data_IF_016046065773
#
_entry.id   IF_016046065773
#
_cell.length_a   1.000
_cell.length_b   1.000
_cell.length_c   1.000
_cell.angle_alpha   90.00
_cell.angle_beta   90.00
_cell.angle_gamma   90.00
#
_symmetry.space_group_name_H-M   'P 1'
#
loop_
_entity.id
_entity.type
_entity.pdbx_description
1 polymer ?
#
# COMPACT_ATOMS: atom_id res chain seq x y z
N UNK A 1 -18.54 14.09 4.28
CA UNK A 1 -18.74 14.72 2.88
C UNK A 1 -17.65 13.66 2.11
N UNK A 2 -17.97 12.89 1.50
CA UNK A 2 -17.25 12.12 0.80
C UNK A 2 -16.65 12.63 -0.71
N UNK A 3 -15.52 13.24 -0.42
CA UNK A 3 -14.98 13.93 -1.41
C UNK A 3 -14.56 12.66 -2.21
N UNK A 4 -14.78 12.53 -3.51
CA UNK A 4 -14.38 12.02 -5.15
C UNK A 4 -12.62 11.28 -4.68
N UNK A 5 -12.65 10.21 -4.76
CA UNK A 5 -10.77 9.81 -5.07
C UNK A 5 -10.34 10.25 -6.33
N UNK A 6 -9.71 11.29 -6.08
CA UNK A 6 -8.80 11.43 -7.29
C UNK A 6 -8.13 10.46 -7.60
N UNK A 7 -7.74 9.93 -8.63
CA UNK A 7 -6.80 9.07 -9.07
C UNK A 7 -5.74 10.03 -9.53
N UNK A 8 -5.15 10.96 -9.81
CA UNK A 8 -4.12 11.68 -10.49
C UNK A 8 -3.59 12.00 -9.42
N UNK A 9 -3.65 12.03 -7.72
CA UNK A 9 -3.30 12.64 -6.98
C UNK A 9 -1.80 11.62 -6.76
N UNK A 10 -0.70 12.60 -6.93
CA UNK A 10 0.81 12.39 -6.58
C UNK A 10 0.58 12.30 -4.70
N UNK A 11 1.33 10.57 -4.13
CA UNK A 11 0.55 10.17 -3.20
C UNK A 11 2.07 11.18 -2.49
N UNK A 12 3.25 10.92 -2.97
CA UNK A 12 4.89 11.72 -2.76
C UNK A 12 4.07 13.10 -1.68
N UNK A 13 3.51 13.84 -2.39
CA UNK A 13 3.34 15.26 -2.08
C UNK A 13 2.75 15.34 -0.65
N UNK A 14 1.88 15.00 -0.06
CA UNK A 14 2.01 14.62 1.07
C UNK A 14 2.55 13.74 2.18
N UNK A 15 3.40 12.58 1.60
CA UNK A 15 4.26 12.54 2.36
C UNK A 15 5.21 12.83 3.34
N UNK A 16 5.69 13.79 2.62
CA UNK A 16 6.93 14.43 3.80
C UNK A 16 8.04 14.36 3.14
N UNK A 17 8.47 14.03 2.11
CA UNK A 17 9.60 13.08 1.40
C UNK A 17 9.97 11.34 2.03
N UNK A 18 8.97 11.14 2.80
CA UNK A 18 9.22 9.84 3.51
C UNK A 18 8.20 8.81 2.84
N UNK A 19 8.54 7.69 3.61
CA UNK A 19 7.78 6.22 2.62
C UNK A 19 5.99 7.02 2.45
N UNK A 20 5.53 7.04 1.34
CA UNK A 20 3.99 7.42 0.81
C UNK A 20 3.15 6.58 1.16
N UNK A 21 3.50 4.88 1.37
CA UNK A 21 2.41 4.15 2.23
C UNK A 21 2.58 4.05 3.59
N UNK A 22 3.79 4.58 4.67
CA UNK A 22 3.45 4.66 5.94
C UNK A 22 2.33 6.35 6.13
N UNK A 23 3.06 6.96 5.08
CA UNK A 23 2.79 8.87 5.60
C UNK A 23 1.97 9.67 4.87
N UNK A 24 1.61 9.37 3.57
CA UNK A 24 0.39 9.43 3.06
C UNK A 24 -0.81 9.48 3.76
N UNK A 25 -1.40 10.62 4.05
CA UNK A 25 -2.70 10.81 4.79
C UNK A 25 -3.83 10.63 3.68
N UNK A 26 -3.64 11.16 2.57
CA UNK A 26 -4.37 11.23 1.82
C UNK A 26 -4.46 9.59 1.00
N UNK A 27 -3.48 8.86 0.90
CA UNK A 27 -3.56 7.44 0.43
C UNK A 27 -4.55 6.81 1.40
N UNK A 28 -3.41 6.65 2.47
CA UNK A 28 -4.63 6.11 4.01
C UNK A 28 -5.92 6.28 3.70
N UNK A 29 -6.62 7.47 3.68
CA UNK A 29 -7.89 7.33 3.35
C UNK A 29 -8.39 7.39 1.92
N UNK A 30 -8.00 7.35 0.77
CA UNK A 30 -8.69 6.61 -0.29
C UNK A 30 -8.53 5.19 0.00
N UNK A 31 -7.77 4.33 0.70
CA UNK A 31 -8.10 3.31 0.78
C UNK A 31 -9.27 2.71 1.87
N UNK A 32 -9.51 3.73 2.66
CA UNK A 32 -10.54 3.57 3.68
C UNK A 32 -11.79 3.70 3.11
N UNK A 33 -11.31 4.48 1.78
CA UNK A 33 -12.92 5.05 1.23
C UNK A 33 -12.98 3.73 0.07
N UNK A 34 -11.89 3.55 -0.34
CA UNK A 34 -12.01 2.34 -1.55
C UNK A 34 -12.72 1.00 -0.78
N UNK A 35 -11.99 0.91 0.58
CA UNK A 35 -12.37 -0.72 0.72
C UNK A 35 -13.76 -0.79 2.07
N UNK A 36 -14.23 0.39 2.72
CA UNK A 36 -14.93 0.25 3.38
C UNK A 36 -16.33 0.28 2.54
N UNK A 37 -17.38 -1.28 2.30
CA UNK A 37 -17.53 -1.47 1.69
C UNK A 37 -19.18 -2.44 2.48
N UNK A 38 -19.76 -2.60 2.05
CA UNK A 38 -21.23 -3.57 2.38
C UNK A 38 -20.12 -5.37 1.82
N UNK A 39 -19.93 -6.07 2.67
CA UNK A 39 -19.53 -7.42 2.09
C UNK A 39 -20.77 -7.90 1.28
N UNK A 40 -20.24 -9.08 0.71
CA UNK A 40 -21.61 -10.17 -0.04
C UNK A 40 -22.61 -10.23 0.97
N UNK A 41 -22.28 -10.51 1.99
CA UNK A 41 -23.43 -10.89 2.96
C UNK A 41 -24.38 -9.83 3.60
N UNK A 42 -23.73 -8.66 3.04
CA UNK A 42 -24.90 -7.35 3.32
C UNK A 42 -24.43 -6.91 5.34
N UNK A 43 -23.36 -6.68 5.74
CA UNK A 43 -22.79 -6.58 6.78
C UNK A 43 -21.62 -5.05 5.92
N UNK A 44 -21.81 -4.37 6.84
CA UNK A 44 -20.77 -3.19 6.29
C UNK A 44 -19.42 -3.67 6.72
N UNK A 45 -18.37 -3.94 5.81
CA UNK A 45 -17.02 -3.92 6.29
C UNK A 45 -16.51 -2.25 6.44
N UNK A 46 -16.67 -1.59 7.45
CA UNK A 46 -16.01 -0.42 7.81
C UNK A 46 -14.65 -0.35 7.87
N UNK A 47 -13.33 0.43 7.56
CA UNK A 47 -12.20 0.69 8.12
C UNK A 47 -12.29 2.07 8.79
N UNK A 48 -11.45 1.98 10.37
CA UNK A 48 -11.06 3.18 10.31
C UNK A 48 -9.64 3.43 10.33
N UNK A 49 -9.46 4.25 10.63
CA UNK A 49 -7.97 5.18 10.40
C UNK A 49 -7.29 5.43 12.00
N UNK A 50 -7.95 5.49 13.25
CA UNK A 50 -7.83 6.49 14.13
C UNK A 50 -7.19 5.20 15.43
N UNK A 51 -7.00 4.16 15.04
CA UNK A 51 -6.36 2.97 15.32
C UNK A 51 -4.65 3.07 15.74
N UNK A 52 -4.47 3.84 17.10
CA UNK A 52 -2.76 3.88 16.89
C UNK A 52 -2.15 2.56 16.33
N UNK A 53 -1.66 3.11 15.51
CA UNK A 53 -0.21 1.64 15.19
C UNK A 53 -0.97 0.70 14.36
N UNK A 54 -2.00 1.04 13.97
CA UNK A 54 -2.49 0.12 12.46
C UNK A 54 -2.69 1.11 11.45
N UNK A 55 -2.27 0.88 9.91
CA UNK A 55 -2.76 1.15 8.84
C UNK A 55 -3.98 1.31 8.29
N UNK A 56 -4.55 0.73 8.85
CA UNK A 56 -6.65 0.45 8.55
C UNK A 56 -7.40 -0.95 9.73
N UNK A 57 -7.80 -0.34 10.48
CA UNK A 57 -8.58 -1.53 11.46
C UNK A 57 -9.55 -1.64 10.83
N UNK A 58 -10.05 -2.96 11.03
CA UNK A 58 -11.95 -3.45 11.44
C UNK A 58 -11.95 -3.91 12.36
N UNK A 59 -13.84 -3.73 12.83
CA UNK A 59 -14.31 -4.32 14.30
C UNK A 59 -15.33 -4.22 14.30
N UNK A 60 -15.47 -6.00 14.32
CA UNK A 60 -17.37 -5.67 13.70
C UNK A 60 -17.77 -7.54 14.36
N UNK A 61 -18.74 -7.87 14.15
CA UNK A 61 -19.50 -9.28 14.53
C UNK A 61 -18.94 -9.84 13.41
N UNK A 62 -18.09 -9.40 12.37
CA UNK A 62 -17.29 -10.53 11.40
C UNK A 62 -16.02 -10.67 12.27
N UNK A 63 -15.25 -9.90 13.21
CA UNK A 63 -14.27 -10.20 13.90
C UNK A 63 -13.39 -9.12 13.57
N UNK A 64 -12.09 -9.21 13.97
CA UNK A 64 -11.27 -8.65 14.01
C UNK A 64 -9.80 -8.34 13.19
N UNK A 65 -10.06 -7.03 12.31
CA UNK A 65 -9.07 -6.87 11.14
C UNK A 65 -7.92 -6.04 11.37
N UNK A 66 -6.81 -5.73 10.81
CA UNK A 66 -5.59 -5.35 10.26
C UNK A 66 -5.31 -5.34 9.07
N UNK A 67 -5.41 -3.89 8.42
CA UNK A 67 -4.86 -4.12 7.05
C UNK A 67 -3.30 -3.20 6.88
N UNK A 68 -2.49 -3.57 6.04
CA UNK A 68 -1.54 -3.00 5.72
C UNK A 68 -1.58 -2.96 4.46
N UNK A 69 -0.81 -1.35 3.83
CA UNK A 69 -0.50 -1.17 2.41
C UNK A 69 0.98 -1.57 2.14
N UNK A 70 1.17 -1.68 0.88
CA UNK A 70 2.07 -1.34 0.31
C UNK A 70 2.35 -1.24 -1.57
N UNK A 71 3.67 -0.81 -1.99
CA UNK A 71 3.64 -0.39 -3.41
C UNK A 71 3.93 -1.78 -3.98
N UNK A 72 2.78 -1.88 -5.04
CA UNK A 72 2.62 -2.76 -5.92
C UNK A 72 3.82 -2.79 -7.17
N UNK A 73 4.02 -1.08 -7.45
CA UNK A 73 5.23 -0.83 -8.32
C UNK A 73 6.43 -0.59 -7.97
N UNK A 74 7.24 -1.42 -7.92
CA UNK A 74 8.68 -1.41 -7.81
C UNK A 74 9.16 -0.70 -8.99
N UNK A 75 9.89 0.59 -8.49
CA UNK A 75 11.09 1.32 -10.09
C UNK A 75 12.03 0.35 -9.49
N UNK A 76 12.70 0.40 -10.66
CA UNK A 76 13.91 -0.51 -10.55
C UNK A 76 15.29 0.86 -10.46
N UNK A 77 15.05 1.80 -11.38
CA UNK A 77 15.77 3.05 -11.14
C UNK A 77 16.65 3.43 -9.94
N UNK A 78 16.41 3.16 -8.90
CA UNK A 78 17.57 2.95 -7.78
C UNK A 78 18.37 2.20 -7.75
N UNK A 79 18.37 1.13 -8.23
CA UNK A 79 19.17 -0.15 -8.10
C UNK A 79 20.45 0.07 -8.85
N UNK A 80 21.60 -0.36 -8.39
CA UNK A 80 23.23 -0.05 -9.58
C UNK A 80 23.08 -1.23 -10.39
N UNK A 81 22.28 -1.99 -10.07
CA UNK A 81 22.72 -3.64 -10.92
C UNK A 81 21.79 -3.12 -12.18
N UNK A 82 20.41 -2.54 -11.95
CA UNK A 82 19.87 -2.67 -13.46
C UNK A 82 20.38 -1.02 -13.91
N UNK A 83 21.18 -0.04 -13.59
CA UNK A 83 21.40 0.90 -14.07
C UNK A 83 21.99 1.91 -15.52
N UNK A 84 22.53 0.29 -16.05
CA UNK A 84 22.87 0.17 -17.36
C UNK A 84 21.92 0.26 -18.18
N UNK A 85 20.73 -0.61 -17.80
CA UNK A 85 19.50 -0.59 -18.85
C UNK A 85 18.80 0.84 -18.30
N UNK A 86 18.49 0.87 -17.40
CA UNK A 86 17.57 2.20 -17.33
C UNK A 86 18.27 3.93 -17.65
N UNK A 87 19.38 3.55 -17.73
CA UNK A 87 20.35 4.94 -18.74
C UNK A 87 19.45 4.72 -20.17
N UNK A 88 19.00 3.67 -20.80
CA UNK A 88 19.08 3.94 -21.92
C UNK A 88 17.58 4.44 -22.35
N UNK A 89 16.51 4.48 -20.66
CA UNK A 89 15.45 5.02 -21.39
C UNK A 89 14.98 6.22 -20.85
N UNK A 90 14.19 7.05 -22.08
CA UNK A 90 14.63 8.49 -22.22
C UNK A 90 14.00 8.68 -20.72
N UNK A 91 14.28 10.00 -19.91
CA UNK A 91 13.87 10.52 -18.65
C UNK A 91 12.69 10.86 -18.21
N UNK A 92 11.75 11.40 -19.49
CA UNK A 92 10.86 12.01 -19.24
C UNK A 92 9.56 10.38 -18.83
N UNK A 93 10.01 9.33 -20.15
CA UNK A 93 9.14 7.88 -19.67
C UNK A 93 9.39 7.15 -18.43
N UNK A 94 10.17 7.63 -17.78
CA UNK A 94 10.78 7.38 -16.33
C UNK A 94 9.88 8.16 -15.63
N UNK A 95 9.46 9.32 -15.73
CA UNK A 95 9.14 10.30 -14.61
C UNK A 95 7.19 10.46 -15.03
N UNK A 96 6.90 10.03 -16.16
CA UNK A 96 5.78 9.34 -16.41
C UNK A 96 5.57 8.23 -15.54
N UNK A 97 6.59 6.86 -15.64
CA UNK A 97 6.28 5.85 -15.18
C UNK A 97 5.89 6.28 -13.64
N UNK A 98 6.76 6.83 -13.14
CA UNK A 98 7.30 7.08 -11.44
C UNK A 98 5.87 7.78 -11.21
N UNK A 99 5.17 8.88 -11.75
CA UNK A 99 4.24 10.12 -11.70
C UNK A 99 3.05 8.50 -11.26
N UNK A 100 2.78 7.59 -12.97
CA UNK A 100 1.60 6.71 -12.22
C UNK A 100 1.61 5.68 -11.39
N UNK A 101 2.84 5.52 -11.33
CA UNK A 101 2.93 4.77 -9.64
C UNK A 101 2.84 5.44 -8.49
N UNK A 102 3.05 6.74 -8.53
CA UNK A 102 2.84 7.40 -7.09
C UNK A 102 1.53 7.81 -6.90
N UNK A 103 0.38 7.11 -7.76
CA UNK A 103 -0.66 7.64 -7.36
C UNK A 103 -1.70 6.60 -6.67
N UNK A 104 -3.50 6.28 -6.06
CA UNK A 104 -3.59 5.36 -4.94
C UNK A 104 -3.68 4.22 -6.17
N UNK A 105 -3.51 4.01 -7.83
CA UNK A 105 -3.82 2.47 -8.15
C UNK A 105 -1.89 2.31 -7.81
N UNK A 106 -1.17 2.36 -7.48
CA UNK A 106 0.17 1.82 -7.05
C UNK A 106 0.71 1.23 -6.30
N UNK A 107 -0.52 1.26 -5.06
CA UNK A 107 -0.78 0.81 -3.88
C UNK A 107 -1.46 -0.26 -3.61
N UNK A 108 -1.55 -1.60 -3.21
CA UNK A 108 -2.14 -2.47 -3.08
C UNK A 108 -2.64 -2.97 -1.30
N UNK A 109 -3.74 -2.92 -0.77
CA UNK A 109 -4.23 -3.28 0.66
C UNK A 109 -4.02 -4.43 0.92
N UNK A 110 -3.65 -5.39 1.90
CA UNK A 110 -3.93 -6.96 2.09
C UNK A 110 -3.82 -6.60 3.78
N UNK A 111 -4.36 -7.73 4.37
CA UNK A 111 -4.58 -8.10 5.43
C UNK A 111 -3.05 -8.58 6.22
N UNK A 112 -3.23 -7.87 8.05
CA UNK A 112 -1.60 -8.21 8.04
C UNK A 112 -1.99 -8.61 9.70
N UNK A 113 -3.00 -9.16 10.02
CA UNK A 113 -3.07 -9.87 11.13
C UNK A 113 -2.49 -11.22 11.08
N UNK A 114 -1.84 -11.69 12.55
CA UNK A 114 -1.21 -12.98 12.36
C UNK A 114 -2.46 -13.82 12.46
N UNK A 115 -1.84 -14.90 11.78
CA UNK A 115 -3.32 -16.13 11.74
C UNK A 115 -1.72 -17.68 12.53
N UNK A 116 -2.49 -17.95 13.89
CA UNK A 116 -1.88 -19.32 14.08
C UNK A 116 -0.50 -18.80 14.73
N UNK A 117 0.23 -17.56 15.09
CA UNK A 117 1.10 -16.72 14.69
C UNK A 117 2.04 -16.97 13.98
N UNK A 118 1.66 -17.17 12.75
CA UNK A 118 2.63 -17.22 11.41
C UNK A 118 2.79 -15.91 11.64
N UNK A 119 4.18 -15.83 10.35
CA UNK A 119 4.42 -14.50 10.14
C UNK A 119 3.31 -13.92 8.93
N UNK A 120 3.12 -12.54 9.43
CA UNK A 120 2.57 -11.77 8.39
C UNK A 120 2.87 -11.82 7.05
N UNK A 121 2.50 -11.68 5.77
CA UNK A 121 2.64 -12.18 4.26
C UNK A 121 4.30 -11.11 4.09
N UNK A 122 3.84 -9.93 4.77
CA UNK A 122 5.26 -9.02 4.73
C UNK A 122 6.34 -9.78 5.44
N UNK A 123 6.12 -9.45 6.66
CA UNK A 123 7.69 -10.97 7.12
C UNK A 123 7.95 -12.18 6.35
N UNK A 124 7.08 -12.66 5.95
CA UNK A 124 7.36 -14.10 4.86
C UNK A 124 8.00 -13.67 4.13
N UNK A 125 7.40 -12.29 3.17
CA UNK A 125 8.69 -11.59 2.08
C UNK A 125 9.90 -11.14 2.34
N UNK A 126 10.33 -10.58 3.83
CA UNK A 126 11.49 -10.34 3.93
C UNK A 126 12.48 -11.01 4.81
N UNK A 127 11.80 -12.71 5.01
CA UNK A 127 12.65 -13.51 5.15
C UNK A 127 13.40 -14.23 3.82
N UNK A 128 14.78 -13.60 3.84
CA UNK A 128 15.68 -15.22 2.84
C UNK A 128 15.76 -16.22 3.21
N UNK A 129 15.34 -17.04 2.41
CA UNK A 129 14.88 -18.65 2.05
C UNK A 129 16.38 -19.06 2.87
N UNK A 130 16.44 -19.75 4.17
CA UNK A 130 17.22 -20.18 4.81
C UNK A 130 17.67 -21.59 3.67
N UNK A 131 19.39 -21.28 3.47
CA UNK A 131 19.75 -21.86 2.23
C UNK A 131 19.33 -23.61 2.84
N UNK A 132 18.92 -24.36 2.15
CA UNK A 132 18.88 -25.96 2.96
C UNK A 132 20.49 -26.44 3.15
N UNK A 133 20.62 -26.75 4.24
CA UNK A 133 21.90 -27.10 4.73
C UNK A 133 22.17 -28.73 4.30
#
# INVERSE_FOLDING_TARGET
MNRAIDVGFDVRSDAGGQDPDKHSVTLRRYHQQLWSKPLPNGVEFNLDIATPWVYLHHKSELGEFELSSDSIVHPYDYWIRTEHLIKQIPQADLDEFNDVASTVDGFLVFPSNQVDSAPTISMARGLSPTPFS
#
